data_IF_430773238332
#
_entry.id   IF_430773238332
#
_cell.length_a   1.000
_cell.length_b   1.000
_cell.length_c   1.000
_cell.angle_alpha   90.00
_cell.angle_beta   90.00
_cell.angle_gamma   90.00
#
_symmetry.space_group_name_H-M   'P 1'
#
loop_
_entity.id
_entity.type
_entity.pdbx_description
1 polymer ?
#
# COMPACT_ATOMS: atom_id res chain seq x y z
N UNK A 1 14.96 -27.72 -9.77
CA UNK A 1 15.02 -26.76 -8.22
C UNK A 1 13.86 -25.44 -8.96
N UNK A 2 13.61 -24.78 -8.12
CA UNK A 2 12.64 -23.52 -8.65
C UNK A 2 13.64 -22.41 -9.03
N UNK A 3 12.76 -22.10 -10.64
CA UNK A 3 13.77 -20.88 -11.18
C UNK A 3 13.94 -19.85 -9.86
N UNK A 4 12.96 -19.39 -9.76
CA UNK A 4 12.44 -18.33 -8.26
C UNK A 4 11.55 -18.42 -7.13
N UNK A 5 11.85 -18.39 -6.01
CA UNK A 5 11.16 -18.11 -5.13
C UNK A 5 10.26 -17.16 -4.67
N UNK A 6 9.11 -16.41 -4.41
CA UNK A 6 8.77 -15.48 -3.66
C UNK A 6 8.25 -15.69 -2.36
N UNK A 7 8.45 -15.15 -1.80
CA UNK A 7 7.63 -14.32 -0.17
C UNK A 7 6.72 -12.57 -0.45
N UNK A 8 5.95 -12.49 0.55
CA UNK A 8 5.33 -11.86 0.60
C UNK A 8 5.51 -10.47 1.36
N UNK A 9 7.21 -9.79 1.24
CA UNK A 9 7.60 -8.18 1.59
C UNK A 9 9.25 -8.64 1.50
N UNK A 10 9.41 -7.43 1.04
CA UNK A 10 11.11 -7.85 0.51
C UNK A 10 11.75 -7.60 1.86
N UNK A 11 11.28 -6.82 2.62
CA UNK A 11 11.56 -6.84 3.91
C UNK A 11 12.25 -8.27 4.59
N UNK A 12 11.02 -8.73 4.68
CA UNK A 12 10.73 -10.07 5.03
C UNK A 12 11.91 -11.29 4.51
N UNK A 13 11.88 -10.98 2.89
CA UNK A 13 12.62 -11.51 2.49
C UNK A 13 13.89 -11.70 3.09
N UNK A 14 14.50 -10.44 3.43
CA UNK A 14 16.04 -10.19 3.74
C UNK A 14 15.82 -11.05 5.30
N UNK A 15 14.55 -10.89 5.99
CA UNK A 15 14.83 -11.50 7.34
C UNK A 15 14.59 -12.82 7.90
N UNK A 16 14.24 -13.89 6.30
CA UNK A 16 14.79 -14.79 6.60
C UNK A 16 15.91 -15.46 5.97
N UNK A 17 16.65 -14.80 6.03
CA UNK A 17 18.16 -15.02 6.12
C UNK A 17 18.64 -15.15 7.50
N UNK A 18 18.24 -14.70 8.41
CA UNK A 18 18.31 -14.57 9.63
C UNK A 18 17.87 -15.87 10.91
N UNK A 19 18.46 -16.30 12.03
CA UNK A 19 18.06 -17.55 12.57
C UNK A 19 16.95 -17.33 13.56
N UNK A 20 16.39 -16.44 13.49
CA UNK A 20 14.93 -15.57 13.99
C UNK A 20 14.00 -15.99 13.26
N UNK A 21 14.31 -15.54 12.08
CA UNK A 21 12.75 -15.48 11.18
C UNK A 21 13.25 -16.86 10.23
N UNK A 22 14.52 -17.49 9.56
CA UNK A 22 14.03 -18.59 9.13
C UNK A 22 13.93 -19.82 9.51
N UNK A 23 14.01 -19.72 10.45
CA UNK A 23 13.37 -21.22 11.54
C UNK A 23 14.25 -22.36 11.29
N UNK A 24 15.77 -22.27 10.76
CA UNK A 24 16.38 -23.47 10.29
C UNK A 24 16.58 -23.62 9.03
N UNK A 25 15.90 -22.49 8.23
CA UNK A 25 16.25 -22.65 6.89
C UNK A 25 16.96 -21.31 6.14
N UNK A 26 17.29 -20.78 7.31
CA UNK A 26 18.45 -19.79 6.87
C UNK A 26 19.51 -20.01 5.67
N UNK A 27 20.02 -20.85 5.83
CA UNK A 27 21.26 -21.55 5.13
C UNK A 27 20.86 -22.21 3.68
N UNK A 28 19.47 -22.56 3.93
CA UNK A 28 18.75 -22.44 1.91
C UNK A 28 18.23 -21.00 1.56
N UNK A 29 18.28 -20.29 2.10
CA UNK A 29 17.71 -18.83 1.90
C UNK A 29 18.57 -18.31 1.62
N UNK A 30 19.77 -18.39 2.04
CA UNK A 30 21.29 -18.19 1.51
C UNK A 30 21.83 -18.60 -0.15
N UNK A 31 20.98 -19.51 -0.08
CA UNK A 31 21.68 -20.82 -1.08
C UNK A 31 21.15 -19.83 -2.42
N UNK A 32 19.94 -19.91 -2.37
CA UNK A 32 18.64 -19.36 -2.61
C UNK A 32 18.58 -17.51 -2.86
N UNK A 33 18.67 -16.74 -2.58
CA UNK A 33 19.42 -15.23 -2.33
C UNK A 33 19.01 -14.65 -3.08
N UNK A 34 20.03 -15.06 -4.29
CA UNK A 34 19.67 -14.48 -5.95
C UNK A 34 18.40 -14.47 -6.77
N UNK A 35 17.17 -15.60 -6.27
CA UNK A 35 16.40 -16.39 -7.07
C UNK A 35 15.72 -15.67 -5.97
N UNK A 36 15.73 -15.01 -5.03
CA UNK A 36 14.38 -14.93 -3.91
C UNK A 36 14.34 -13.25 -4.13
N UNK A 37 12.55 -13.09 -4.05
CA UNK A 37 11.94 -12.04 -4.63
C UNK A 37 10.54 -11.53 -3.05
N UNK A 38 10.45 -10.32 -2.59
CA UNK A 38 10.11 -10.18 -1.85
C UNK A 38 8.81 -9.32 -2.44
N UNK A 39 7.72 -9.54 -2.28
CA UNK A 39 6.54 -8.85 -2.93
C UNK A 39 5.42 -8.90 -2.51
N UNK A 40 4.74 -7.84 -1.84
CA UNK A 40 3.91 -7.33 -1.15
C UNK A 40 2.35 -7.65 -1.50
N UNK A 41 1.47 -8.25 -0.63
CA UNK A 41 0.66 -8.75 -1.60
C UNK A 41 -0.79 -6.82 -0.93
N UNK A 42 -1.78 -7.26 -1.65
CA UNK A 42 -2.52 -6.46 -1.81
C UNK A 42 -3.70 -6.71 -1.13
N UNK A 43 -4.20 -5.43 -1.27
CA UNK A 43 -6.42 -5.63 -0.85
C UNK A 43 -6.95 -5.11 -1.48
N UNK A 44 -8.26 -5.69 -1.82
CA UNK A 44 -9.51 -5.07 -2.67
C UNK A 44 -9.85 -3.71 -2.14
N UNK A 45 -9.25 -2.90 -2.95
CA UNK A 45 -10.01 -1.50 -2.28
C UNK A 45 -11.24 -1.18 -2.52
N UNK A 46 -11.66 -2.07 -3.12
CA UNK A 46 -13.41 -1.65 -3.55
C UNK A 46 -14.03 -2.82 -2.27
N UNK A 47 -13.66 -3.46 -1.70
CA UNK A 47 -14.22 -4.10 -0.28
C UNK A 47 -13.90 -3.71 1.18
N UNK A 48 -12.43 -2.82 0.99
CA UNK A 48 -12.02 -1.84 1.81
C UNK A 48 -12.79 -0.38 1.91
N UNK A 49 -13.72 -0.04 0.94
CA UNK A 49 -13.64 1.79 0.92
C UNK A 49 -14.67 2.11 1.70
N UNK A 50 -14.26 2.83 3.22
CA UNK A 50 -15.01 4.02 3.53
C UNK A 50 -16.18 4.81 3.27
N UNK A 51 -15.90 5.14 1.66
CA UNK A 51 -16.95 5.75 1.02
C UNK A 51 -18.46 4.94 0.68
N UNK A 52 -18.20 3.15 0.70
CA UNK A 52 -19.01 2.69 0.19
C UNK A 52 -19.91 1.54 1.03
N UNK A 53 -18.62 1.23 2.10
CA UNK A 53 -18.17 -0.18 2.45
C UNK A 53 -19.93 0.02 3.24
N UNK A 54 -20.98 -0.97 3.15
CA UNK A 54 -21.84 -1.15 4.38
C UNK A 54 -21.96 -1.60 5.40
N UNK A 55 -20.73 -2.17 5.72
CA UNK A 55 -20.40 -3.00 7.21
C UNK A 55 -20.29 -1.88 7.76
N UNK A 56 -19.68 -0.76 8.12
CA UNK A 56 -19.65 0.23 8.45
C UNK A 56 -21.02 1.46 9.26
N UNK A 57 -21.00 2.14 10.31
CA UNK A 57 -22.11 2.36 11.23
C UNK A 57 -22.37 4.11 10.30
N UNK A 58 -21.38 4.98 9.53
CA UNK A 58 -21.72 5.76 8.24
C UNK A 58 -20.55 6.00 7.71
N UNK A 59 -20.40 5.90 6.33
CA UNK A 59 -19.55 6.20 5.34
C UNK A 59 -18.93 7.67 5.57
N UNK A 60 -17.67 7.29 4.86
CA UNK A 60 -16.82 8.89 4.69
C UNK A 60 -15.65 8.78 3.67
N UNK A 61 -14.95 10.25 3.48
CA UNK A 61 -13.93 9.82 2.09
C UNK A 61 -12.81 10.24 2.89
N UNK A 62 -11.84 11.00 2.48
CA UNK A 62 -11.02 11.64 2.75
C UNK A 62 -11.19 12.96 2.86
N UNK A 63 -11.82 13.44 1.62
CA UNK A 63 -12.52 14.89 2.02
C UNK A 63 -13.51 15.21 3.15
N UNK A 64 -14.44 14.49 2.80
CA UNK A 64 -15.27 14.20 4.27
C UNK A 64 -15.59 13.45 5.36
N UNK A 65 -14.36 13.48 6.36
CA UNK A 65 -14.63 12.59 7.48
C UNK A 65 -15.46 12.67 8.87
N UNK A 66 -16.45 13.04 8.67
CA UNK A 66 -17.56 13.54 9.70
C UNK A 66 -18.51 12.01 10.20
N UNK A 67 -18.23 11.11 8.83
CA UNK A 67 -18.89 10.05 9.51
C UNK A 67 -17.66 8.71 9.79
N UNK A 68 -16.04 9.09 10.03
CA UNK A 68 -15.30 8.16 10.99
C UNK A 68 -16.14 8.81 12.32
N UNK A 69 -16.33 10.19 12.60
CA UNK A 69 -16.51 10.54 14.50
C UNK A 69 -17.62 9.90 14.88
N UNK A 70 -18.37 9.16 13.79
CA UNK A 70 -19.86 8.78 14.11
C UNK A 70 -19.98 7.31 14.63
N UNK A 71 -18.36 6.83 13.43
CA UNK A 71 -17.93 5.12 13.60
C UNK A 71 -17.07 5.04 14.70
N UNK A 72 -16.65 5.83 15.42
CA UNK A 72 -15.42 6.42 16.63
C UNK A 72 -16.96 6.24 17.63
N UNK A 73 -17.95 7.19 17.92
CA UNK A 73 -18.91 7.20 18.80
C UNK A 73 -19.29 5.80 19.02
N UNK A 74 -19.85 4.89 17.65
CA UNK A 74 -20.35 3.73 17.71
C UNK A 74 -19.38 2.72 18.53
N UNK A 75 -18.43 2.51 17.84
CA UNK A 75 -17.59 1.53 18.73
C UNK A 75 -17.02 1.93 20.36
N UNK A 76 -16.86 2.99 20.25
CA UNK A 76 -17.41 3.32 22.18
C UNK A 76 -18.34 3.13 22.68
N UNK A 77 -19.41 2.72 22.46
CA UNK A 77 -20.81 2.43 23.06
C UNK A 77 -20.36 0.90 22.68
N UNK A 78 -20.35 0.04 21.88
CA UNK A 78 -20.04 -1.02 21.72
C UNK A 78 -19.30 -1.84 22.61
N UNK A 79 -17.71 -1.16 22.63
CA UNK A 79 -16.95 -1.53 23.60
C UNK A 79 -17.24 -1.20 25.08
N UNK A 80 -18.57 -0.50 25.85
CA UNK A 80 -18.80 0.18 27.22
C UNK A 80 -17.19 1.30 26.98
N UNK A 81 -16.77 1.75 26.20
CA UNK A 81 -15.59 2.85 26.75
C UNK A 81 -16.83 4.20 27.06
N UNK A 82 -16.23 5.04 27.30
CA UNK A 82 -17.06 6.25 27.40
C UNK A 82 -16.83 7.28 26.23
N UNK A 83 -17.74 7.76 25.91
CA UNK A 83 -17.95 8.57 23.90
C UNK A 83 -17.16 9.77 24.72
N UNK A 84 -15.60 9.98 24.58
CA UNK A 84 -15.06 11.32 24.91
C UNK A 84 -14.33 11.13 23.28
N UNK A 85 -15.09 12.16 22.59
CA UNK A 85 -14.32 12.92 21.45
C UNK A 85 -12.95 13.00 21.02
N UNK A 86 -12.74 13.75 22.16
CA UNK A 86 -11.02 14.22 22.36
C UNK A 86 -9.92 13.19 22.30
N UNK A 87 -10.50 12.41 23.29
CA UNK A 87 -9.47 11.02 23.89
C UNK A 87 -9.15 10.40 22.40
N UNK A 88 -8.10 10.27 21.76
CA UNK A 88 -7.48 9.06 20.66
C UNK A 88 -7.66 7.57 21.00
N UNK A 89 -8.29 7.03 20.34
CA UNK A 89 -8.91 5.51 20.24
C UNK A 89 -7.94 5.01 19.50
N UNK A 90 -6.82 4.17 20.41
CA UNK A 90 -6.00 3.04 19.90
C UNK A 90 -7.14 1.73 19.79
N UNK A 91 -6.49 0.77 18.55
CA UNK A 91 -7.31 -0.63 18.49
C UNK A 91 -6.49 -1.29 18.15
N UNK A 92 -6.57 -2.95 18.56
CA UNK A 92 -5.45 -3.59 18.11
C UNK A 92 -7.02 -4.94 17.82
N UNK A 93 -6.24 -5.27 16.52
CA UNK A 93 -7.80 -6.43 15.91
C UNK A 93 -6.09 -7.71 15.44
N UNK A 94 -6.42 -8.39 16.30
CA UNK A 94 -5.73 -9.69 16.16
C UNK A 94 -5.60 -10.61 16.61
N UNK A 95 -5.03 -12.15 16.24
CA UNK A 95 -4.97 -13.31 17.29
C UNK A 95 -4.28 -13.20 18.22
N UNK A 96 -4.86 -13.49 19.79
CA UNK A 96 -4.09 -13.11 20.84
C UNK A 96 -3.23 -14.47 21.24
N UNK A 97 -1.96 -14.06 20.40
CA UNK A 97 -0.49 -14.83 20.03
C UNK A 97 0.62 -14.16 20.77
N UNK A 98 1.60 -14.42 21.00
CA UNK A 98 2.43 -14.08 21.56
C UNK A 98 3.22 -13.06 20.38
N UNK A 99 3.33 -13.90 18.76
CA UNK A 99 3.49 -13.60 17.75
C UNK A 99 2.87 -12.02 17.61
N UNK A 100 2.08 -12.05 17.78
CA UNK A 100 0.96 -10.66 17.73
C UNK A 100 1.25 -9.52 18.80
N UNK A 101 2.25 -10.05 19.83
CA UNK A 101 2.66 -8.62 20.46
C UNK A 101 2.43 -8.67 21.71
N UNK A 102 1.14 -9.24 21.89
CA UNK A 102 0.39 -9.43 23.06
C UNK A 102 0.63 -9.15 24.28
N UNK A 103 1.96 -10.09 24.51
CA UNK A 103 2.82 -10.10 25.92
C UNK A 103 3.10 -8.17 25.78
N UNK A 104 3.71 -7.54 24.85
CA UNK A 104 4.18 -6.37 25.36
C UNK A 104 3.07 -5.28 25.80
N UNK A 105 1.91 -5.36 24.85
CA UNK A 105 0.82 -4.58 25.32
C UNK A 105 0.74 -5.08 26.54
N UNK A 106 0.22 -6.40 27.18
CA UNK A 106 0.15 -6.66 28.84
C UNK A 106 1.07 -6.03 29.88
N UNK A 107 2.17 -6.11 29.23
CA UNK A 107 3.40 -5.48 30.01
C UNK A 107 3.52 -3.89 30.34
N UNK A 108 2.83 -3.35 29.49
CA UNK A 108 2.74 -1.56 29.45
C UNK A 108 1.40 -1.20 29.76
N UNK A 109 0.27 -2.18 30.31
CA UNK A 109 -0.90 -2.12 29.90
C UNK A 109 -1.26 -0.81 30.95
N UNK A 110 -0.72 -0.73 32.18
CA UNK A 110 -1.12 0.17 33.46
C UNK A 110 -0.65 2.08 33.41
N UNK A 111 1.19 1.54 32.38
CA UNK A 111 1.57 2.54 31.83
C UNK A 111 0.68 3.54 30.32
N UNK A 112 -0.14 2.87 29.38
CA UNK A 112 -0.63 2.79 28.70
C UNK A 112 -2.20 3.58 28.86
N UNK A 113 -2.69 2.93 29.74
CA UNK A 113 -4.11 3.75 30.59
C UNK A 113 -3.76 5.18 31.07
N UNK A 114 -2.19 5.16 31.59
CA UNK A 114 -2.51 6.65 32.07
C UNK A 114 -1.91 7.82 31.06
N UNK A 115 -2.03 7.45 29.76
CA UNK A 115 -2.17 8.52 28.85
C UNK A 115 -2.99 9.29 28.27
N UNK A 116 -4.17 8.78 28.85
CA UNK A 116 -5.38 9.60 28.43
C UNK A 116 -6.06 9.28 27.31
N UNK A 117 -5.58 8.07 26.62
CA UNK A 117 -6.34 7.00 25.30
C UNK A 117 -7.67 6.25 26.27
N UNK A 118 -8.09 5.84 25.11
CA UNK A 118 -8.87 4.83 24.83
C UNK A 118 -8.36 3.28 24.38
N UNK A 119 -8.43 2.28 24.48
CA UNK A 119 -7.81 0.89 23.83
C UNK A 119 -8.84 0.01 23.65
N UNK A 120 -9.03 -0.25 22.28
CA UNK A 120 -9.75 -1.89 22.04
C UNK A 120 -9.03 -3.04 21.57
N UNK A 121 -9.03 -3.85 22.46
CA UNK A 121 -8.50 -4.77 21.96
C UNK A 121 -9.17 -6.20 21.22
N UNK A 122 -9.37 -6.53 19.63
CA UNK A 122 -10.12 -7.29 19.58
C UNK A 122 -9.77 -8.65 18.62
N UNK A 123 -10.40 -10.02 19.26
CA UNK A 123 -9.81 -11.36 18.73
C UNK A 123 -9.75 -12.37 19.49
N UNK A 124 -9.59 -13.61 19.05
CA UNK A 124 -9.66 -14.71 19.70
C UNK A 124 -7.75 -15.23 20.11
N UNK A 125 -7.74 -16.16 21.12
CA UNK A 125 -6.42 -16.65 20.88
C UNK A 125 -5.88 -17.54 22.36
N UNK A 126 -4.71 -17.30 22.57
CA UNK A 126 -4.75 -18.23 24.13
C UNK A 126 -5.35 -17.97 25.34
N UNK A 127 -5.99 -18.50 26.07
CA UNK A 127 -6.69 -18.09 27.51
C UNK A 127 -6.23 -17.52 28.24
N UNK A 128 -4.75 -16.94 28.07
CA UNK A 128 -4.17 -16.59 29.58
C UNK A 128 -3.99 -15.20 29.01
N UNK A 129 -4.50 -14.39 27.94
CA UNK A 129 -4.60 -13.34 27.06
C UNK A 129 -5.95 -12.76 27.20
N UNK A 130 -7.04 -13.85 26.94
CA UNK A 130 -8.10 -13.99 26.80
C UNK A 130 -8.06 -13.25 28.87
N UNK A 131 -7.89 -14.19 29.40
CA UNK A 131 -8.63 -13.80 30.77
C UNK A 131 -7.93 -12.49 31.45
N UNK A 132 -6.57 -12.05 31.14
CA UNK A 132 -5.82 -10.83 31.37
C UNK A 132 -6.72 -9.74 30.92
N UNK A 133 -7.37 -9.83 29.69
CA UNK A 133 -8.44 -8.69 29.06
C UNK A 133 -9.54 -8.40 29.50
N UNK A 134 -9.95 -9.52 30.13
CA UNK A 134 -11.21 -9.49 30.71
C UNK A 134 -10.89 -8.63 32.40
N UNK A 135 -10.37 -9.00 32.95
CA UNK A 135 -9.82 -8.11 34.03
C UNK A 135 -9.54 -7.16 33.51
N UNK A 136 -9.02 -6.88 32.72
CA UNK A 136 -7.88 -5.37 32.77
C UNK A 136 -9.65 -4.21 32.05
N UNK A 137 -10.59 -5.18 31.71
CA UNK A 137 -12.13 -4.32 30.95
C UNK A 137 -12.97 -4.27 32.33
N UNK A 138 -12.78 -4.64 33.15
CA UNK A 138 -13.38 -4.38 34.84
C UNK A 138 -12.55 -3.11 35.26
N UNK A 139 -11.28 -3.43 35.28
CA UNK A 139 -10.59 -2.36 35.81
C UNK A 139 -10.27 -0.66 35.43
N UNK A 140 -10.19 -1.05 34.45
CA UNK A 140 -9.93 0.30 33.13
C UNK A 140 -11.27 0.78 32.25
N UNK A 141 -12.45 0.45 32.94
CA UNK A 141 -13.81 0.26 32.52
C UNK A 141 -13.81 1.97 32.36
N UNK A 142 -14.74 1.67 30.54
CA UNK A 142 -15.00 3.27 30.29
C UNK A 142 -13.88 3.87 29.32
N UNK A 143 -12.80 3.30 29.64
CA UNK A 143 -11.22 3.63 28.80
C UNK A 143 -10.79 2.59 27.96
N UNK A 144 -10.93 1.05 28.86
CA UNK A 144 -10.45 -0.23 27.90
C UNK A 144 -11.80 -1.14 27.52
N UNK A 145 -11.69 -1.64 26.03
CA UNK A 145 -12.75 -2.58 25.61
C UNK A 145 -11.68 -3.90 25.18
N UNK A 146 -12.48 -4.61 25.57
CA UNK A 146 -12.32 -6.00 24.43
C UNK A 146 -13.54 -7.22 24.36
N UNK A 147 -13.28 -7.42 23.65
CA UNK A 147 -13.96 -8.65 22.74
C UNK A 147 -13.23 -10.01 22.21
N UNK A 148 -13.38 -11.20 22.71
CA UNK A 148 -12.97 -11.62 21.61
C UNK A 148 -13.79 -12.88 20.92
N UNK A 149 -15.36 -12.16 20.51
CA UNK A 149 -15.99 -12.59 19.41
C UNK A 149 -15.56 -12.12 17.85
N UNK A 150 -14.70 -12.54 17.79
CA UNK A 150 -14.49 -11.51 16.53
C UNK A 150 -15.26 -11.99 15.52
N UNK A 151 -15.35 -10.85 14.02
CA UNK A 151 -15.80 -11.01 13.01
C UNK A 151 -15.35 -9.99 12.11
N UNK A 152 -15.67 -10.51 11.06
CA UNK A 152 -15.27 -9.35 9.75
C UNK A 152 -15.56 -8.14 9.87
N UNK A 153 -16.76 -8.27 10.14
CA UNK A 153 -18.12 -6.93 10.30
C UNK A 153 -17.04 -5.87 11.08
N UNK A 154 -17.15 -6.24 12.68
CA UNK A 154 -17.00 -5.80 13.76
C UNK A 154 -15.13 -5.19 13.39
N UNK A 155 -14.19 -6.18 12.98
CA UNK A 155 -13.20 -5.27 12.42
C UNK A 155 -13.40 -4.51 11.35
N UNK A 156 -14.19 -4.30 10.59
CA UNK A 156 -14.16 -3.02 9.55
C UNK A 156 -14.85 -2.26 10.34
N UNK A 157 -15.54 -2.35 11.41
CA UNK A 157 -15.97 -1.26 12.15
C UNK A 157 -15.01 -0.33 13.62
N UNK A 158 -14.52 -1.55 13.43
CA UNK A 158 -12.97 -1.18 14.38
C UNK A 158 -12.00 0.06 13.60
N UNK A 159 -11.79 -0.35 12.30
CA UNK A 159 -10.52 0.18 11.72
C UNK A 159 -11.52 1.41 11.14
N UNK A 160 -12.91 1.90 11.19
CA UNK A 160 -13.09 2.89 10.65
C UNK A 160 -13.62 3.99 11.78
N UNK A 161 -13.77 3.47 12.93
CA UNK A 161 -13.55 3.87 14.52
C UNK A 161 -12.92 4.44 15.12
N UNK A 162 -11.29 4.19 15.16
CA UNK A 162 -10.30 3.89 15.56
C UNK A 162 -9.36 5.28 14.81
N UNK A 163 -8.78 5.97 15.64
CA UNK A 163 -8.18 6.50 15.55
C UNK A 163 -6.30 6.28 15.16
N UNK A 164 -6.07 5.40 16.03
CA UNK A 164 -4.73 4.50 16.02
C UNK A 164 -5.03 3.29 15.92
N UNK A 165 -4.08 1.99 15.09
CA UNK A 165 -4.21 1.15 14.97
C UNK A 165 -2.69 0.23 15.38
N UNK A 166 -3.07 -0.04 16.36
CA UNK A 166 -1.07 -0.77 17.26
C UNK A 166 -1.36 -2.29 16.54
N UNK A 167 0.03 -2.14 15.94
CA UNK A 167 0.49 -3.57 15.72
C UNK A 167 1.76 -4.21 15.78
N UNK A 168 1.92 -4.53 17.27
CA UNK A 168 3.39 -4.90 17.85
C UNK A 168 3.71 -6.11 17.32
N UNK A 169 3.76 -6.43 16.23
CA UNK A 169 3.86 -7.97 16.16
C UNK A 169 5.39 -8.36 16.01
N UNK A 170 5.80 -9.53 16.54
CA UNK A 170 7.36 -9.62 16.77
C UNK A 170 8.11 -10.12 15.68
N UNK A 171 7.55 -10.46 14.16
CA UNK A 171 7.91 -10.73 12.90
C UNK A 171 5.69 -10.90 11.99
N UNK A 172 6.01 -10.49 11.20
CA UNK A 172 4.84 -10.28 10.90
C UNK A 172 5.67 -10.22 8.40
N UNK A 173 5.13 -11.51 8.07
CA UNK A 173 5.56 -11.49 6.72
C UNK A 173 4.43 -11.07 6.32
N UNK A 174 3.79 -10.08 5.40
CA UNK A 174 3.01 -8.69 4.89
C UNK A 174 2.58 -7.91 5.91
N UNK A 175 1.27 -8.38 6.91
CA UNK A 175 0.61 -7.66 7.48
C UNK A 175 -0.39 -7.52 6.08
N UNK A 176 -2.21 -7.57 6.60
CA UNK A 176 -2.53 -7.26 6.11
C UNK A 176 -3.58 -6.41 6.82
N UNK A 177 -3.79 -6.26 7.56
CA UNK A 177 -4.48 -5.29 8.52
C UNK A 177 -4.55 -4.00 8.84
N UNK A 178 -3.37 -3.57 8.96
CA UNK A 178 -2.60 -2.22 8.67
C UNK A 178 -3.07 -1.59 7.88
N UNK A 179 -2.95 -2.48 6.26
CA UNK A 179 -3.71 -1.59 4.82
C UNK A 179 -4.52 -1.37 5.17
N UNK A 180 -5.69 -2.17 5.31
CA UNK A 180 -7.22 -1.94 5.63
C UNK A 180 -7.12 -1.32 6.70
N UNK A 181 -6.71 -0.95 7.82
CA UNK A 181 -7.18 0.07 8.87
C UNK A 181 -6.22 1.67 8.09
N UNK A 182 -5.26 1.61 7.49
CA UNK A 182 -4.77 2.56 6.67
C UNK A 182 -6.12 3.31 5.88
N UNK A 183 -6.70 2.47 4.86
CA UNK A 183 -7.58 2.58 4.43
C UNK A 183 -8.83 3.30 4.90
N UNK A 184 -8.95 3.05 6.02
CA UNK A 184 -10.33 3.77 6.98
C UNK A 184 -9.79 5.03 7.46
N UNK A 185 -8.33 5.33 7.12
CA UNK A 185 -7.74 6.85 8.33
C UNK A 185 -7.66 6.33 9.62
N UNK A 186 -7.29 5.35 9.84
CA UNK A 186 -6.41 4.77 10.88
C UNK A 186 -4.68 4.65 11.14
N UNK A 187 -4.63 5.58 11.82
CA UNK A 187 -3.03 6.10 11.52
C UNK A 187 -2.28 4.40 12.24
N UNK A 188 -1.29 4.12 11.74
CA UNK A 188 -0.98 2.91 12.47
C UNK A 188 0.29 3.22 13.02
N UNK A 189 0.70 1.99 14.22
CA UNK A 189 1.66 2.14 15.28
C UNK A 189 2.42 0.70 15.17
N UNK A 190 3.32 0.50 14.46
CA UNK A 190 3.80 -0.50 14.53
C UNK A 190 5.31 -1.05 14.94
N UNK A 191 5.47 -1.92 14.96
CA UNK A 191 7.09 -2.95 14.77
C UNK A 191 7.88 -2.78 13.63
N UNK A 192 9.03 -2.61 13.43
CA UNK A 192 9.94 -2.35 12.27
C UNK A 192 10.13 -3.81 11.87
N UNK A 193 9.68 -4.79 10.97
CA UNK A 193 9.38 -5.91 10.54
C UNK A 193 8.76 -6.67 9.39
N UNK A 194 8.90 -7.29 8.79
CA UNK A 194 8.76 -7.44 7.69
C UNK A 194 7.62 -6.79 6.68
N UNK A 195 6.62 -6.94 6.28
CA UNK A 195 6.11 -6.03 6.04
C UNK A 195 4.70 -5.07 6.27
N UNK A 196 5.27 -5.38 8.03
CA UNK A 196 4.88 -3.53 8.05
C UNK A 196 5.94 -2.53 7.82
N UNK A 197 7.06 -3.00 7.80
CA UNK A 197 8.34 -2.27 7.36
C UNK A 197 7.87 -1.55 6.34
N UNK A 198 7.76 -2.58 5.40
CA UNK A 198 7.85 -2.18 4.00
C UNK A 198 6.08 -1.50 3.66
N UNK A 199 5.57 -1.29 4.54
CA UNK A 199 3.84 -0.61 4.42
C UNK A 199 3.74 0.61 5.54
N UNK A 200 4.48 0.76 6.42
CA UNK A 200 4.16 1.80 6.92
C UNK A 200 5.64 2.98 7.18
N UNK A 201 5.26 4.17 6.55
CA UNK A 201 6.63 5.10 6.93
C UNK A 201 6.41 5.59 7.88
N UNK A 202 7.35 5.84 9.13
CA UNK A 202 7.18 6.14 9.99
C UNK A 202 7.14 7.81 9.72
N UNK A 203 6.20 8.83 10.97
CA UNK A 203 6.15 10.51 10.73
C UNK A 203 7.72 10.76 11.06
N UNK A 204 8.28 11.70 10.36
CA UNK A 204 9.37 12.38 11.01
C UNK A 204 8.93 13.58 10.89
N UNK A 205 9.20 14.51 12.04
CA UNK A 205 8.97 15.94 12.13
C UNK A 205 10.11 16.91 10.81
N UNK A 206 11.17 16.57 10.97
CA UNK A 206 11.84 17.12 10.04
C UNK A 206 11.92 17.19 8.72
N UNK A 207 10.84 16.34 7.99
CA UNK A 207 10.40 16.67 6.59
C UNK A 207 9.08 16.68 6.44
N UNK A 208 8.40 16.36 7.62
CA UNK A 208 6.68 16.54 7.78
C UNK A 208 6.66 15.05 6.99
N UNK A 209 6.74 14.13 6.29
CA UNK A 209 6.39 13.34 5.84
C UNK A 209 6.21 11.80 6.60
N UNK A 210 5.42 11.08 5.78
CA UNK A 210 5.40 9.49 6.73
C UNK A 210 3.93 9.40 6.45
N UNK A 211 3.36 8.28 7.12
CA UNK A 211 1.66 7.87 7.09
C UNK A 211 1.59 6.84 8.04
N UNK A 212 2.46 7.01 9.24
CA UNK A 212 2.26 5.93 10.42
C UNK A 212 3.65 6.24 11.63
N UNK A 213 3.37 5.56 12.71
CA UNK A 213 4.71 5.74 13.81
C UNK A 213 4.93 3.73 13.85
N UNK A 214 6.33 3.87 14.29
CA UNK A 214 7.51 2.71 14.37
C UNK A 214 8.15 3.04 15.06
N UNK A 215 8.58 1.36 15.71
CA UNK A 215 9.82 1.27 16.59
C UNK A 215 10.52 0.05 16.53
N UNK A 216 12.05 0.15 16.32
CA UNK A 216 12.94 -0.75 15.60
C UNK A 216 13.02 -2.18 16.79
N UNK A 217 13.12 -1.48 17.90
CA UNK A 217 13.36 -3.19 19.00
C UNK A 217 12.16 -3.53 19.40
N UNK A 218 11.90 -4.93 19.24
CA UNK A 218 10.87 -5.07 19.82
C UNK A 218 11.17 -5.75 21.50
N UNK A 219 10.87 -3.99 21.98
CA UNK A 219 10.55 -4.25 23.36
C UNK A 219 9.46 -3.11 24.03
N UNK A 220 8.99 -3.35 25.34
CA UNK A 220 7.89 -2.58 25.53
C UNK A 220 8.22 -1.19 25.94
N UNK A 221 9.65 -0.31 25.82
CA UNK A 221 10.15 0.80 25.93
C UNK A 221 9.76 1.38 24.19
N UNK A 222 10.55 1.03 23.65
CA UNK A 222 10.33 1.63 22.40
C UNK A 222 9.09 1.28 21.80
N UNK A 223 8.60 0.55 21.87
CA UNK A 223 7.57 0.54 21.86
C UNK A 223 6.49 1.83 22.33
N UNK A 224 6.34 2.18 23.44
CA UNK A 224 5.69 3.01 24.56
C UNK A 224 6.24 4.49 23.87
N UNK A 225 7.61 4.43 23.50
CA UNK A 225 7.97 5.85 22.43
C UNK A 225 7.56 6.28 21.38
N UNK A 226 6.73 4.62 20.47
CA UNK A 226 6.11 5.20 19.43
C UNK A 226 4.51 5.88 19.45
N UNK A 227 4.30 4.82 20.83
CA UNK A 227 2.95 5.19 21.06
C UNK A 227 2.79 7.13 21.73
N UNK A 228 3.50 7.11 22.05
CA UNK A 228 3.46 8.43 22.92
C UNK A 228 4.15 9.86 22.10
N UNK A 229 5.06 9.54 20.76
CA UNK A 229 4.78 10.30 19.46
C UNK A 229 3.62 10.49 18.97
N UNK A 230 3.20 9.47 18.80
CA UNK A 230 1.62 9.37 18.09
C UNK A 230 0.66 9.79 19.31
N UNK A 231 0.43 10.14 19.71
CA UNK A 231 -0.29 10.78 21.26
C UNK A 231 0.40 12.39 21.00
N UNK A 232 1.77 12.53 21.08
CA UNK A 232 1.93 13.79 21.01
C UNK A 232 1.38 14.58 19.79
N UNK A 233 1.42 13.78 18.76
CA UNK A 233 1.08 14.78 17.23
C UNK A 233 -0.38 14.53 17.26
N UNK A 234 -1.18 13.68 18.10
CA UNK A 234 -2.28 13.76 18.21
C UNK A 234 -3.29 14.92 18.70
N UNK A 235 -2.72 15.51 20.15
CA UNK A 235 -2.89 16.14 20.86
C UNK A 235 -2.54 17.51 20.61
N UNK A 236 -0.92 18.07 20.07
CA UNK A 236 -0.48 18.99 19.52
C UNK A 236 -0.61 19.77 18.59
N UNK A 237 -0.84 18.46 17.79
CA UNK A 237 -0.28 18.96 16.14
C UNK A 237 -1.45 18.06 14.91
N UNK A 238 -2.76 18.38 15.77
CA UNK A 238 -3.86 17.98 15.09
C UNK A 238 -4.29 18.35 13.48
N UNK A 239 -3.44 19.38 13.06
CA UNK A 239 -3.86 19.59 11.73
C UNK A 239 -2.40 18.49 10.75
N UNK A 240 -1.56 18.18 11.20
CA UNK A 240 -0.64 17.19 11.19
C UNK A 240 -0.86 15.54 11.20
N UNK A 241 -1.56 15.63 12.27
CA UNK A 241 -2.51 14.48 12.15
C UNK A 241 -3.14 14.01 11.38
N UNK A 242 -4.61 14.96 10.95
CA UNK A 242 -5.32 15.00 10.34
C UNK A 242 -4.77 14.72 8.57
N UNK A 243 -3.44 15.43 8.12
CA UNK A 243 -2.78 15.21 7.35
C UNK A 243 -1.93 13.79 7.00
N UNK A 244 -1.50 12.80 8.04
CA UNK A 244 -1.35 11.48 8.16
C UNK A 244 -2.15 10.69 8.10
N UNK A 245 -3.95 10.65 8.00
CA UNK A 245 -4.68 10.70 8.19
C UNK A 245 -4.89 10.22 6.87
N UNK A 246 -5.00 11.52 6.02
CA UNK A 246 -5.02 11.48 4.32
C UNK A 246 -4.39 10.70 3.92
N UNK A 247 -2.76 10.88 4.42
CA UNK A 247 -1.95 9.91 3.11
C UNK A 247 -2.52 8.43 3.46
N UNK A 248 -2.56 8.11 4.57
CA UNK A 248 -3.02 6.86 4.98
C UNK A 248 -4.53 6.25 3.57
N UNK A 249 -5.09 6.96 3.52
CA UNK A 249 -6.08 6.97 3.11
C UNK A 249 -6.32 6.83 1.47
N UNK A 250 -4.92 7.56 1.16
CA UNK A 250 -5.05 7.77 -0.75
C UNK A 250 -3.76 6.81 -0.53
N UNK A 251 -2.97 6.03 0.25
CA UNK A 251 -1.81 4.86 0.02
C UNK A 251 -2.67 3.82 -0.94
N UNK A 252 -2.00 4.03 -2.16
CA UNK A 252 -2.60 2.24 -2.93
C UNK A 252 -2.13 1.53 -2.19
N UNK A 253 -2.39 0.38 -1.61
CA UNK A 253 -2.83 -1.02 -1.56
C UNK A 253 -3.41 -1.84 -2.27
N UNK A 254 -3.79 -1.69 -3.96
CA UNK A 254 -4.36 -2.27 -4.12
C UNK A 254 -3.85 -3.57 -5.27
N UNK A 255 -4.13 -5.15 -5.48
CA UNK A 255 -3.79 -5.93 -5.88
C UNK A 255 -2.70 -5.66 -7.40
N UNK A 256 -2.86 -4.63 -8.21
CA UNK A 256 -2.21 -4.23 -9.25
C UNK A 256 -0.96 -3.68 -9.14
N UNK A 257 -0.63 -3.32 -8.01
CA UNK A 257 1.11 -3.10 -7.63
C UNK A 257 1.50 -4.49 -7.31
N UNK A 258 1.14 -5.27 -6.45
CA UNK A 258 1.71 -6.53 -6.84
C UNK A 258 1.54 -7.41 -7.83
N UNK A 259 0.72 -7.54 -9.03
CA UNK A 259 0.76 -7.97 -10.01
C UNK A 259 1.66 -7.38 -10.94
N UNK A 260 2.22 -5.85 -11.27
CA UNK A 260 3.22 -5.55 -11.32
C UNK A 260 4.38 -6.49 -11.13
N UNK A 261 4.82 -6.47 -9.66
CA UNK A 261 6.06 -7.09 -9.32
C UNK A 261 5.98 -8.42 -9.54
N UNK A 262 4.97 -9.34 -9.58
CA UNK A 262 4.92 -10.59 -10.12
C UNK A 262 5.43 -10.71 -11.86
N UNK A 263 4.50 -10.11 -12.50
CA UNK A 263 5.01 -9.70 -13.88
C UNK A 263 6.79 -9.33 -14.47
N UNK A 264 7.23 -8.72 -13.26
CA UNK A 264 8.50 -8.73 -13.18
C UNK A 264 9.28 -9.72 -12.83
N UNK A 265 8.73 -10.24 -11.95
CA UNK A 265 9.61 -11.78 -11.15
C UNK A 265 9.50 -12.74 -12.58
N UNK A 266 8.26 -13.26 -13.24
CA UNK A 266 8.19 -13.56 -14.25
C UNK A 266 8.78 -13.54 -15.51
N UNK A 267 9.39 -12.45 -15.88
CA UNK A 267 9.87 -11.55 -16.54
C UNK A 267 11.39 -11.89 -16.83
N UNK A 268 11.73 -11.40 -15.61
CA UNK A 268 13.49 -11.74 -14.64
C UNK A 268 14.05 -13.77 -15.18
N UNK A 269 12.64 -14.29 -14.97
CA UNK A 269 12.98 -15.58 -15.05
C UNK A 269 13.24 -16.20 -16.52
N UNK A 270 11.97 -16.01 -17.70
CA UNK A 270 11.59 -16.22 -19.02
C UNK A 270 13.07 -15.59 -19.78
N UNK A 271 13.63 -14.99 -19.17
CA UNK A 271 15.04 -14.00 -20.13
C UNK A 271 13.97 -13.14 -20.64
N UNK A 272 14.73 -11.94 -21.29
CA UNK A 272 14.37 -10.52 -22.11
C UNK A 272 13.66 -11.37 -23.09
N UNK A 273 13.74 -12.51 -23.60
CA UNK A 273 12.91 -13.19 -24.42
C UNK A 273 11.25 -13.23 -24.24
N UNK A 274 10.39 -11.89 -25.14
CA UNK A 274 8.97 -12.41 -25.10
C UNK A 274 8.31 -13.94 -24.96
N UNK A 275 7.44 -13.90 -24.20
CA UNK A 275 6.90 -15.30 -24.25
C UNK A 275 6.40 -15.14 -26.11
N UNK A 276 6.97 -16.09 -26.94
CA UNK A 276 6.76 -16.35 -28.45
C UNK A 276 5.53 -17.12 -28.52
N UNK A 277 4.14 -17.19 -27.90
CA UNK A 277 3.04 -17.26 -28.01
C UNK A 277 2.55 -15.70 -27.41
N UNK A 278 3.05 -14.94 -26.70
CA UNK A 278 2.19 -13.15 -26.56
C UNK A 278 1.37 -13.04 -28.11
N UNK A 279 0.16 -13.20 -28.07
CA UNK A 279 -0.80 -12.20 -28.77
C UNK A 279 -0.80 -10.99 -29.15
N UNK A 280 -0.82 -10.21 -30.18
CA UNK A 280 -0.89 -8.99 -30.26
C UNK A 280 -2.33 -8.44 -28.96
N UNK A 281 -3.44 -9.27 -28.95
CA UNK A 281 -4.51 -8.69 -27.98
C UNK A 281 -3.89 -8.83 -26.52
N UNK A 282 -2.95 -9.33 -26.15
CA UNK A 282 -2.13 -9.82 -24.89
C UNK A 282 -1.77 -8.70 -24.49
N UNK A 283 -0.62 -8.55 -25.59
CA UNK A 283 0.21 -7.36 -25.51
C UNK A 283 -0.70 -5.68 -25.65
N UNK A 284 -1.25 -5.56 -25.99
CA UNK A 284 -2.22 -4.69 -25.98
C UNK A 284 -3.42 -4.26 -24.78
N UNK A 285 -4.02 -5.33 -24.54
CA UNK A 285 -4.74 -5.08 -22.91
C UNK A 285 -3.68 -4.86 -21.85
N UNK A 286 -2.23 -5.24 -21.84
CA UNK A 286 -1.13 -5.14 -20.70
C UNK A 286 -1.03 -3.52 -21.11
N UNK A 287 -0.63 -2.78 -22.04
CA UNK A 287 -0.23 -1.95 -22.64
C UNK A 287 -1.54 -0.89 -21.93
N UNK A 288 -2.63 -1.30 -22.25
CA UNK A 288 -3.68 -0.47 -21.81
C UNK A 288 -3.80 -0.13 -20.84
N UNK A 289 -3.85 -1.08 -19.34
CA UNK A 289 -3.34 -1.42 -18.09
C UNK A 289 -2.88 -0.38 -17.68
N UNK A 290 -1.09 -0.61 -17.95
CA UNK A 290 -0.13 0.11 -17.79
C UNK A 290 -0.64 1.91 -17.62
N UNK A 291 -1.21 2.45 -19.31
CA UNK A 291 -1.18 3.58 -19.43
C UNK A 291 -2.39 4.14 -18.86
N UNK A 292 -3.57 3.57 -18.67
CA UNK A 292 -4.88 3.91 -17.71
C UNK A 292 -4.04 4.06 -15.78
N UNK A 293 -3.04 3.10 -15.40
CA UNK A 293 -2.64 3.31 -14.62
C UNK A 293 -1.49 5.09 -14.22
N UNK A 294 -1.22 5.18 -15.39
CA UNK A 294 -0.69 6.65 -15.41
C UNK A 294 -1.44 8.25 -15.71
N UNK A 295 -3.14 7.24 -15.68
CA UNK A 295 -3.56 8.74 -15.66
C UNK A 295 -3.96 10.00 -14.73
N UNK A 296 -2.89 9.52 -13.45
CA UNK A 296 -2.71 10.88 -12.87
C UNK A 296 -1.80 11.75 -13.40
N UNK A 297 -0.66 11.35 -13.32
CA UNK A 297 0.33 11.82 -14.21
C UNK A 297 0.01 12.18 -15.23
N UNK A 298 -0.43 11.96 -16.08
CA UNK A 298 -1.45 12.47 -17.49
C UNK A 298 -1.83 14.00 -16.98
N UNK A 299 -3.11 13.39 -16.30
CA UNK A 299 -3.78 14.90 -15.88
C UNK A 299 -3.18 15.98 -15.40
N UNK A 300 -2.15 15.77 -14.35
CA UNK A 300 -1.35 17.03 -14.15
C UNK A 300 -0.71 17.47 -15.26
N UNK A 301 0.16 16.85 -16.22
CA UNK A 301 0.76 17.21 -17.16
C UNK A 301 -0.26 17.79 -18.24
N UNK A 302 -1.59 17.58 -18.41
CA UNK A 302 -1.93 17.88 -19.27
C UNK A 302 -3.01 18.90 -19.04
N UNK A 303 -2.95 19.58 -17.52
CA UNK A 303 -3.92 20.14 -17.04
C UNK A 303 -3.48 21.87 -17.67
N UNK A 304 -2.21 22.17 -18.11
CA UNK A 304 -1.90 23.14 -18.45
C UNK A 304 -1.92 23.73 -19.90
N UNK A 305 -2.28 22.54 -20.62
CA UNK A 305 -2.02 22.75 -21.94
C UNK A 305 -3.56 23.56 -22.57
N UNK A 306 -2.84 24.24 -23.72
CA UNK A 306 -4.04 24.70 -24.95
C UNK A 306 -5.46 23.88 -24.95
N UNK A 307 -6.48 24.52 -25.09
CA UNK A 307 -8.01 23.78 -25.37
C UNK A 307 -7.59 23.03 -26.20
N UNK A 308 -6.73 23.16 -27.73
CA UNK A 308 -6.96 22.70 -28.96
C UNK A 308 -5.44 21.54 -28.75
N UNK A 309 -5.20 21.31 -27.59
CA UNK A 309 -3.48 20.56 -27.44
C UNK A 309 -4.24 18.97 -27.29
N UNK A 310 -3.72 17.95 -28.39
CA UNK A 310 -3.42 16.92 -28.30
C UNK A 310 -2.10 16.15 -28.46
N UNK A 311 -1.72 15.08 -28.66
CA UNK A 311 -0.29 13.98 -28.49
C UNK A 311 -1.09 13.10 -29.24
N UNK A 312 -0.76 12.42 -30.14
CA UNK A 312 -1.03 11.11 -30.87
C UNK A 312 0.05 10.61 -31.10
N UNK A 313 0.38 9.43 -30.78
CA UNK A 313 1.73 8.26 -31.07
C UNK A 313 0.63 7.19 -31.59
N UNK A 314 1.30 6.52 -32.52
CA UNK A 314 1.10 5.40 -33.00
C UNK A 314 2.27 4.28 -33.15
N UNK A 315 1.81 3.53 -32.10
CA UNK A 315 2.61 2.36 -31.81
C UNK A 315 2.62 1.04 -32.05
N UNK A 316 4.28 0.71 -33.01
CA UNK A 316 4.36 -0.93 -33.14
C UNK A 316 4.99 -1.36 -32.55
N UNK A 317 4.35 -2.54 -31.92
CA UNK A 317 5.15 -3.89 -31.12
C UNK A 317 5.88 -4.60 -32.56
N UNK A 318 7.52 -4.72 -32.47
CA UNK A 318 8.13 -5.88 -33.36
C UNK A 318 8.29 -6.96 -32.22
N UNK A 319 8.08 -7.98 -33.38
CA UNK A 319 8.57 -9.58 -32.70
C UNK A 319 7.20 -9.94 -31.95
N UNK A 320 7.34 -10.99 -30.88
CA UNK A 320 6.35 -11.38 -30.05
C UNK A 320 5.53 -10.50 -29.63
N UNK A 321 3.75 -11.22 -30.00
CA UNK A 321 2.63 -9.82 -30.05
C UNK A 321 2.66 -8.60 -31.29
N UNK A 322 3.28 -8.75 -32.22
CA UNK A 322 3.38 -7.60 -33.40
C UNK A 322 2.05 -7.61 -33.98
N UNK A 323 1.90 -6.13 -33.25
CA UNK A 323 0.79 -5.18 -33.69
C UNK A 323 0.75 -4.20 -33.67
N UNK A 324 -0.25 -3.58 -33.99
CA UNK A 324 0.16 -1.66 -34.25
C UNK A 324 -1.35 -1.55 -33.02
N UNK A 325 -1.01 -0.01 -32.40
CA UNK A 325 -2.32 0.43 -31.60
C UNK A 325 -2.09 1.92 -31.54
N UNK A 326 -3.19 2.70 -31.66
CA UNK A 326 -2.37 4.32 -31.01
C UNK A 326 -2.99 4.53 -29.63
N UNK A 327 -2.35 5.95 -29.13
CA UNK A 327 -2.96 6.34 -28.14
C UNK A 327 -2.79 7.76 -28.48
N UNK A 328 -3.68 8.35 -27.92
CA UNK A 328 -4.12 9.72 -28.19
C UNK A 328 -4.52 10.57 -26.90
N UNK A 329 -3.71 11.51 -26.47
CA UNK A 329 -4.53 12.46 -25.45
C UNK A 329 -4.65 13.93 -25.66
N UNK A 330 -5.41 13.93 -24.68
CA UNK A 330 -6.31 15.49 -24.72
C UNK A 330 -6.30 16.37 -23.74
N UNK A 331 -7.00 16.86 -23.59
CA UNK A 331 -7.45 17.82 -22.18
C UNK A 331 -8.54 16.89 -21.59
N UNK A 332 -9.61 15.67 -22.59
CA UNK A 332 -10.36 15.46 -22.18
C UNK A 332 -9.68 13.89 -21.09
N UNK A 333 -8.85 13.36 -21.66
CA UNK A 333 -8.01 12.01 -20.91
C UNK A 333 -7.75 11.68 -22.31
N UNK A 334 -7.35 10.21 -21.86
CA UNK A 334 -6.75 9.31 -22.80
C UNK A 334 -7.59 8.62 -23.55
N UNK A 335 -7.50 8.31 -24.80
CA UNK A 335 -7.85 7.24 -25.78
C UNK A 335 -7.02 6.39 -26.51
N UNK A 336 -7.17 4.98 -26.39
CA UNK A 336 -6.39 3.72 -27.23
C UNK A 336 -7.53 3.04 -28.19
N UNK A 337 -6.45 2.60 -28.82
CA UNK A 337 -7.28 1.62 -29.74
C UNK A 337 -6.33 0.54 -30.47
N UNK A 338 -6.72 -0.84 -31.02
CA UNK A 338 -5.76 -1.59 -31.21
C UNK A 338 -6.03 -1.50 -32.93
N UNK A 339 -5.53 -0.83 -33.40
CA UNK A 339 -5.35 -0.32 -35.13
C UNK A 339 -4.66 1.36 -34.98
N UNK A 340 -4.13 1.07 -36.88
CA UNK A 340 -3.55 2.21 -37.16
C UNK A 340 -4.23 3.74 -37.23
N UNK A 341 -3.81 4.75 -36.65
CA UNK A 341 -4.22 6.09 -36.54
C UNK A 341 -3.12 6.82 -37.76
N UNK A 342 -4.56 7.23 -39.17
CA UNK A 342 -3.81 8.13 -39.79
C UNK A 342 -3.30 9.44 -39.86
N UNK A 343 -2.03 10.18 -39.89
CA UNK A 343 -1.46 11.45 -39.15
C UNK A 343 -1.72 11.28 -37.56
N UNK A 344 -0.82 10.22 -37.02
CA UNK A 344 -0.01 10.11 -35.64
C UNK A 344 1.00 11.15 -35.35
N UNK A 345 0.93 12.41 -34.78
CA UNK A 345 2.24 13.16 -34.76
C UNK A 345 3.73 12.40 -34.19
N UNK A 346 3.39 11.10 -33.99
CA UNK A 346 4.95 10.41 -33.91
C UNK A 346 4.35 8.98 -34.11
N UNK A 347 5.33 7.94 -34.77
CA UNK A 347 5.28 6.67 -34.69
C UNK A 347 6.58 5.73 -33.91
N UNK A 348 6.11 4.95 -32.92
CA UNK A 348 7.04 4.62 -31.76
C UNK A 348 7.44 2.99 -32.28
N UNK A 349 8.08 2.64 -32.34
CA UNK A 349 8.86 1.07 -32.65
C UNK A 349 9.76 0.08 -31.62
N UNK A 350 8.86 -0.59 -30.94
CA UNK A 350 9.91 -1.61 -29.94
C UNK A 350 9.46 -2.89 -29.90
N UNK A 351 10.27 -4.02 -29.20
CA UNK A 351 9.32 -5.16 -28.60
C UNK A 351 8.89 -4.58 -27.44
N UNK A 352 7.49 -5.56 -27.41
CA UNK A 352 6.45 -5.35 -26.44
C UNK A 352 7.62 -5.33 -24.64
N UNK A 353 8.42 -5.76 -24.75
CA UNK A 353 9.07 -5.87 -23.60
C UNK A 353 9.58 -4.27 -22.89
N UNK A 354 10.69 -4.05 -24.51
CA UNK A 354 10.79 -2.57 -24.03
C UNK A 354 9.92 -1.48 -24.09
N UNK A 355 8.88 -1.57 -24.95
CA UNK A 355 7.73 -0.58 -24.59
C UNK A 355 6.70 -0.75 -23.12
N UNK A 356 6.64 -1.96 -22.44
CA UNK A 356 6.35 -2.27 -21.21
C UNK A 356 7.11 -1.98 -20.30
N UNK A 357 8.25 -2.31 -19.85
CA UNK A 357 9.40 -2.26 -19.23
C UNK A 357 9.68 -0.15 -19.18
N UNK A 358 9.50 0.64 -20.51
CA UNK A 358 9.19 2.17 -20.57
C UNK A 358 8.18 2.61 -19.67
N UNK A 359 7.03 1.80 -19.86
CA UNK A 359 5.59 2.26 -19.00
C UNK A 359 5.83 2.54 -18.02
N UNK A 360 6.86 1.31 -17.67
CA UNK A 360 6.27 0.87 -15.89
C UNK A 360 7.72 1.63 -15.16
N UNK A 361 8.39 2.35 -15.52
CA UNK A 361 9.56 3.39 -15.48
C UNK A 361 11.37 2.02 -15.28
N UNK A 362 11.16 1.21 -15.35
CA UNK A 362 12.04 0.28 -15.55
C UNK A 362 13.00 0.39 -16.38
N UNK A 363 12.89 0.96 -17.66
CA UNK A 363 13.86 1.74 -18.87
C UNK A 363 13.45 2.91 -18.83
N UNK A 364 14.95 3.43 -19.46
CA UNK A 364 14.61 4.54 -19.89
C UNK A 364 14.18 4.91 -21.06
N UNK A 365 13.22 5.67 -21.80
CA UNK A 365 13.09 5.81 -23.44
C UNK A 365 14.84 6.06 -24.03
N UNK A 366 15.39 7.09 -23.30
CA UNK A 366 16.51 7.95 -23.89
C UNK A 366 17.69 6.37 -24.48
N UNK A 367 18.09 5.93 -23.17
CA UNK A 367 18.66 4.56 -23.33
C UNK A 367 18.31 3.60 -24.42
N UNK A 368 16.79 3.68 -24.12
CA UNK A 368 16.13 2.19 -25.29
C UNK A 368 16.85 2.88 -26.57
N UNK A 369 16.25 3.96 -26.72
CA UNK A 369 16.82 5.04 -27.96
C UNK A 369 17.79 5.22 -28.44
N UNK A 370 19.15 5.34 -27.46
CA UNK A 370 20.48 5.30 -28.20
C UNK A 370 21.16 3.97 -28.40
N UNK A 371 20.64 2.89 -27.89
CA UNK A 371 20.67 1.75 -28.29
C UNK A 371 20.11 0.52 -29.42
N UNK A 372 19.26 1.52 -30.17
CA UNK A 372 18.00 1.78 -31.15
C UNK A 372 17.50 0.72 -30.74
N UNK A 373 17.01 0.67 -29.72
CA UNK A 373 15.94 -0.78 -28.84
C UNK A 373 14.30 0.20 -29.26
N UNK A 374 14.68 1.57 -29.36
CA UNK A 374 13.16 2.23 -29.17
C UNK A 374 13.60 3.07 -31.01
N UNK A 375 12.81 3.22 -31.74
CA UNK A 375 12.53 3.74 -32.96
C UNK A 375 11.67 5.05 -32.89
N UNK A 376 11.54 5.90 -33.31
CA UNK A 376 10.92 7.12 -33.07
C UNK A 376 10.69 8.14 -34.07
N UNK A 377 9.63 8.27 -35.34
CA UNK A 377 9.94 8.97 -36.42
C UNK A 377 8.53 9.74 -35.89
N UNK A 378 8.49 11.16 -36.87
CA UNK A 378 7.53 12.00 -36.98
C UNK A 378 8.04 13.34 -36.40
N UNK A 379 7.22 13.36 -35.64
CA UNK A 379 7.43 15.30 -34.96
C UNK A 379 7.92 14.74 -33.44
N UNK A 380 9.11 15.33 -33.63
CA UNK A 380 10.22 14.68 -32.04
C UNK A 380 10.03 15.79 -31.55
N UNK A 381 9.17 16.74 -31.52
CA UNK A 381 8.77 17.11 -30.19
C UNK A 381 7.61 17.08 -29.37
N UNK A 382 6.57 16.28 -29.91
CA UNK A 382 5.42 15.69 -29.90
C UNK A 382 6.01 14.25 -29.13
N UNK A 383 7.14 13.81 -29.71
CA UNK A 383 7.68 12.52 -28.90
C UNK A 383 8.33 12.59 -28.05
N UNK A 384 8.76 14.45 -27.85
CA UNK A 384 9.24 14.56 -26.07
C UNK A 384 8.39 14.82 -25.28
N UNK A 385 7.17 15.42 -25.61
CA UNK A 385 5.91 15.21 -24.94
C UNK A 385 5.56 14.11 -24.57
N UNK A 386 5.63 13.60 -25.18
CA UNK A 386 4.54 11.73 -25.13
C UNK A 386 5.54 11.44 -23.64
N UNK A 387 6.54 10.97 -23.41
CA UNK A 387 7.24 10.88 -22.65
C UNK A 387 7.06 11.15 -21.03
N UNK A 388 6.27 12.29 -20.67
CA UNK A 388 5.53 12.83 -20.01
C UNK A 388 4.18 12.22 -19.62
N UNK A 389 3.67 11.42 -20.68
CA UNK A 389 2.58 10.87 -20.59
C UNK A 389 2.88 9.24 -20.55
N UNK A 390 3.67 8.63 -21.26
CA UNK A 390 3.89 7.10 -21.00
C UNK A 390 5.21 6.85 -20.08
N UNK A 391 5.82 7.39 -19.47
CA UNK A 391 6.88 7.73 -18.62
C UNK A 391 6.09 7.43 -16.95
N UNK A 392 6.71 6.56 -15.93
CA UNK A 392 6.53 7.28 -14.63
C UNK A 392 7.30 8.73 -14.44
N UNK A 393 7.08 9.26 -13.31
CA UNK A 393 8.07 10.30 -12.76
C UNK A 393 9.11 9.98 -11.96
N UNK A 394 10.30 10.03 -12.52
CA UNK A 394 11.17 9.20 -11.12
C UNK A 394 10.99 10.33 -10.16
N UNK A 395 10.64 9.60 -8.72
CA UNK A 395 10.89 10.19 -7.73
C UNK A 395 12.94 10.92 -7.53
N UNK A 396 13.06 11.64 -7.57
CA UNK A 396 14.09 11.99 -7.32
C UNK A 396 14.29 12.18 -6.06
#
# INVERSE_FOLDING_TARGET
>A
MADAVSTVSPTYARELHTRRHGKGLEGVCDIIEGKMYGILNGIDPSHYDPGTDPRIPANFTAKDKRGKEKCKAYIQEEFGLRKEKHWPLCAVVARLVEQKGVELIRRVMPKLMRRGIQLIIFGQGEQKYVDFFNECKEKYAGQFGFSDKYTEEMAAKVFAGADFYLMPSAFEPCGLSQMMAMRYGTVPIVHETGGLKDTVRPYSDFDGIGDGFSFGDYNPKDMMLAIDAGIQVYFAEHEVFEIIKDRCMKKDFSWNKSAHAYMKMYSDICGSGSDPNVTFQDAYDAMKVVYEDLEPVQAEYIRDMPEDWHNIAQISIAGPGEGTFYVKFTRDGMEMAPYDYIGADTEITATFDNLYNMAIGTASADRLFVRGQLKVKGNLSKGAELRHLIEPKKEE
#
